data_IF_215542606026
#
_entry.id   IF_215542606026
#
_cell.length_a   1.000
_cell.length_b   1.000
_cell.length_c   1.000
_cell.angle_alpha   90.00
_cell.angle_beta   90.00
_cell.angle_gamma   90.00
#
_symmetry.space_group_name_H-M   'P 1'
#
loop_
_entity.id
_entity.type
_entity.pdbx_description
1 polymer ?
#
# COMPACT_ATOMS: atom_id res chain seq x y z
N UNK A 1 24.73 6.46 -2.53
CA UNK A 1 23.80 7.81 -1.27
C UNK A 1 22.14 7.99 -1.27
N UNK A 2 22.01 8.38 0.05
CA UNK A 2 20.39 7.93 0.47
C UNK A 2 19.88 9.24 -0.31
N UNK A 3 19.19 8.68 -0.86
CA UNK A 3 17.88 10.01 -1.59
C UNK A 3 17.27 10.43 -0.44
N UNK A 4 16.52 11.88 -1.09
CA UNK A 4 16.17 12.78 0.36
C UNK A 4 14.41 12.70 -0.75
N UNK A 5 12.83 12.26 0.12
CA UNK A 5 12.16 12.58 -1.17
C UNK A 5 10.87 13.16 0.30
N UNK A 6 10.10 13.24 -0.50
CA UNK A 6 8.29 13.53 0.16
C UNK A 6 7.73 12.77 -0.24
N UNK A 7 6.69 11.78 0.55
CA UNK A 7 5.74 11.24 0.50
C UNK A 7 4.10 11.79 0.24
N UNK A 8 3.64 11.71 -0.90
CA UNK A 8 2.50 12.80 -1.04
C UNK A 8 1.08 12.08 -0.30
N UNK A 9 1.34 11.74 0.70
CA UNK A 9 0.68 11.18 1.55
C UNK A 9 0.36 11.75 3.52
N UNK A 10 -0.92 11.71 3.64
CA UNK A 10 -1.42 12.38 5.19
C UNK A 10 -0.81 10.59 6.29
N UNK A 11 -0.59 9.52 5.70
CA UNK A 11 -1.40 8.73 6.40
C UNK A 11 0.25 8.26 7.10
N UNK A 12 0.52 8.06 8.22
CA UNK A 12 1.77 7.71 9.09
C UNK A 12 2.21 6.28 8.76
N UNK A 13 1.37 5.30 8.72
CA UNK A 13 1.74 3.99 8.42
C UNK A 13 2.30 3.53 7.39
N UNK A 14 1.92 4.19 6.39
CA UNK A 14 2.12 4.03 5.15
C UNK A 14 3.71 4.63 4.82
N UNK A 15 3.71 5.57 5.33
CA UNK A 15 5.42 6.73 5.44
C UNK A 15 6.30 5.72 5.99
N UNK A 16 5.67 5.15 7.68
CA UNK A 16 6.67 4.45 8.33
C UNK A 16 7.41 2.53 7.47
N UNK A 17 6.34 2.37 7.08
CA UNK A 17 6.22 0.88 6.02
C UNK A 17 7.64 1.39 4.93
N UNK A 18 7.23 2.40 4.82
CA UNK A 18 8.22 2.99 3.13
C UNK A 18 9.71 3.36 3.91
N UNK A 19 9.70 3.92 4.54
CA UNK A 19 11.10 3.68 5.38
C UNK A 19 12.21 3.08 5.61
N UNK A 20 11.28 2.38 6.23
CA UNK A 20 11.91 0.59 6.73
C UNK A 20 12.27 0.06 4.86
N UNK A 21 11.26 0.02 3.92
CA UNK A 21 11.54 -0.75 2.91
C UNK A 21 12.43 0.11 2.23
N UNK A 22 13.00 1.67 2.11
CA UNK A 22 13.89 2.08 1.06
C UNK A 22 14.62 2.42 2.15
N UNK A 23 15.80 1.70 2.60
CA UNK A 23 16.48 1.73 3.32
C UNK A 23 17.76 2.45 2.58
N UNK A 24 18.27 3.92 3.33
CA UNK A 24 19.07 4.84 3.27
C UNK A 24 18.32 5.91 2.64
N UNK A 25 16.96 5.96 2.48
CA UNK A 25 16.15 7.03 2.22
C UNK A 25 15.89 7.72 3.26
N UNK A 26 15.71 8.86 3.19
CA UNK A 26 15.11 10.10 3.93
C UNK A 26 13.86 10.20 3.53
N UNK A 27 12.79 9.77 4.17
CA UNK A 27 11.49 10.11 3.76
C UNK A 27 10.92 10.65 4.62
N UNK A 28 9.71 12.07 4.37
CA UNK A 28 8.80 12.74 5.09
C UNK A 28 7.82 12.67 4.58
N UNK A 29 6.54 12.93 5.27
CA UNK A 29 5.71 13.56 4.95
C UNK A 29 5.26 15.04 3.77
N UNK A 30 4.92 15.33 2.75
CA UNK A 30 4.74 16.10 1.91
C UNK A 30 3.91 17.22 3.19
N UNK A 31 2.75 17.14 3.92
CA UNK A 31 2.84 17.90 4.78
C UNK A 31 1.44 18.73 4.79
N UNK A 32 0.75 18.58 3.36
CA UNK A 32 -0.14 19.00 2.59
C UNK A 32 -1.68 19.08 2.66
N UNK A 33 -2.35 20.06 3.02
CA UNK A 33 -4.07 20.15 3.24
C UNK A 33 -4.76 20.01 1.84
N UNK A 34 -4.20 20.03 0.77
CA UNK A 34 -4.60 20.11 -0.51
C UNK A 34 -4.54 18.24 -1.38
N UNK A 35 -4.71 17.57 -1.10
CA UNK A 35 -3.86 16.59 -1.41
C UNK A 35 -5.52 16.42 -2.80
N UNK A 36 -4.89 15.80 -3.89
CA UNK A 36 -5.55 15.29 -4.89
C UNK A 36 -6.20 13.94 -4.86
N UNK A 37 -7.57 14.26 -5.14
CA UNK A 37 -8.57 13.31 -5.10
C UNK A 37 -8.33 11.96 -5.50
N UNK A 38 -8.56 11.02 -5.24
CA UNK A 38 -8.42 9.68 -6.14
C UNK A 38 -9.58 9.25 -6.50
N UNK A 39 -9.38 9.72 -7.58
CA UNK A 39 -10.18 9.63 -8.85
C UNK A 39 -9.71 8.20 -10.11
N UNK A 40 -8.62 8.16 -9.99
CA UNK A 40 -8.05 7.13 -10.90
C UNK A 40 -9.06 5.63 -11.00
N UNK A 41 -8.75 5.24 -12.04
CA UNK A 41 -9.58 3.40 -12.50
C UNK A 41 -8.76 2.47 -11.89
N UNK A 42 -7.19 2.84 -11.85
CA UNK A 42 -5.79 1.89 -11.07
C UNK A 42 -5.73 3.08 -10.06
N UNK A 43 -4.80 1.79 -9.43
CA UNK A 43 -3.45 1.98 -8.27
C UNK A 43 -2.59 3.10 -8.84
N UNK A 44 -2.44 2.70 -10.01
CA UNK A 44 -0.77 3.35 -10.86
C UNK A 44 -1.71 4.98 -10.76
N UNK A 45 -2.88 4.77 -11.40
CA UNK A 45 -3.27 6.61 -11.72
C UNK A 45 -2.96 7.00 -10.37
N UNK A 46 -3.79 6.61 -9.18
CA UNK A 46 -3.65 7.33 -8.21
C UNK A 46 -2.53 7.49 -7.50
N UNK A 47 -1.75 6.68 -7.46
CA UNK A 47 -0.23 6.80 -7.14
C UNK A 47 0.56 8.15 -7.58
N UNK A 48 0.41 7.94 -9.27
CA UNK A 48 0.73 8.62 -9.74
C UNK A 48 0.49 10.65 -9.83
N UNK A 49 -0.45 10.71 -9.75
CA UNK A 49 -1.35 11.69 -9.71
C UNK A 49 -0.83 12.15 -7.90
N UNK A 50 -0.50 11.78 -7.25
CA UNK A 50 -0.06 12.26 -5.62
C UNK A 50 1.71 12.34 -5.99
N UNK A 51 2.28 11.26 -6.56
CA UNK A 51 3.87 11.88 -7.16
C UNK A 51 4.02 13.44 -7.92
N UNK A 52 3.02 13.23 -8.87
CA UNK A 52 3.05 14.81 -9.10
C UNK A 52 2.71 15.50 -8.72
N UNK A 53 1.94 15.62 -8.01
CA UNK A 53 0.99 17.07 -6.76
C UNK A 53 2.49 16.95 -6.00
N UNK A 54 3.01 16.09 -5.52
CA UNK A 54 4.61 15.98 -4.81
C UNK A 54 5.20 16.42 -5.43
N UNK A 55 5.97 16.70 -6.62
CA UNK A 55 6.83 16.80 -7.39
C UNK A 55 6.68 18.95 -7.14
N UNK A 56 5.28 18.86 -7.65
CA UNK A 56 5.07 20.45 -7.69
C UNK A 56 5.34 20.68 -6.59
N UNK A 57 6.01 20.52 -5.28
CA UNK A 57 6.14 21.05 -3.64
C UNK A 57 7.33 20.46 -3.69
N UNK A 58 8.09 19.49 -4.21
CA UNK A 58 9.41 18.77 -3.61
C UNK A 58 10.59 19.71 -3.67
N UNK A 59 10.89 20.55 -4.56
CA UNK A 59 12.23 21.31 -4.66
C UNK A 59 13.18 20.43 -5.23
N UNK A 60 14.17 20.02 -4.79
CA UNK A 60 15.31 18.89 -5.10
C UNK A 60 14.94 18.07 -4.77
N UNK A 61 14.28 17.84 -3.39
CA UNK A 61 13.67 16.17 -3.32
C UNK A 61 12.89 15.48 -4.16
N UNK A 62 12.86 13.93 -4.13
CA UNK A 62 12.18 13.47 -5.08
C UNK A 62 10.87 13.10 -4.46
N UNK A 63 9.99 13.29 -5.48
CA UNK A 63 8.56 12.80 -4.85
C UNK A 63 8.07 11.51 -5.40
N UNK A 64 7.81 11.07 -4.01
CA UNK A 64 6.38 9.30 -3.98
C UNK A 64 5.54 9.74 -3.83
N UNK A 65 4.27 8.99 -4.64
CA UNK A 65 3.16 8.72 -4.15
C UNK A 65 3.28 7.04 -4.70
N UNK A 66 2.06 7.04 -3.61
CA UNK A 66 1.87 5.96 -3.31
C UNK A 66 0.09 5.20 -2.97
N UNK A 67 -0.48 4.33 -3.65
CA UNK A 67 -1.59 3.81 -3.80
C UNK A 67 -2.15 2.23 -3.82
N UNK A 68 -2.80 1.65 -2.38
CA UNK A 68 -3.02 0.39 -2.29
C UNK A 68 -4.27 0.04 -2.03
N UNK A 69 -4.65 -1.26 -1.45
CA UNK A 69 -5.83 -1.55 -1.61
C UNK A 69 -5.91 -3.03 -1.42
N UNK A 70 -6.72 -4.03 -1.20
CA UNK A 70 -7.30 -5.09 -1.28
C UNK A 70 -8.26 -5.60 -1.98
N UNK A 71 -8.05 -6.65 -2.89
CA UNK A 71 -9.20 -7.07 -4.04
C UNK A 71 -9.36 -8.57 -3.20
N UNK A 72 -10.65 -8.83 -3.04
CA UNK A 72 -11.16 -10.45 -2.81
C UNK A 72 -11.84 -10.59 -3.97
N UNK A 73 -12.03 -11.68 -4.19
CA UNK A 73 -12.68 -12.38 -4.97
C UNK A 73 -14.25 -12.80 -4.54
N UNK A 74 -14.58 -13.01 -3.69
CA UNK A 74 -16.05 -12.92 -3.52
C UNK A 74 -16.71 -11.83 -3.57
N UNK A 75 -16.24 -10.86 -3.66
CA UNK A 75 -16.77 -9.17 -3.76
C UNK A 75 -15.95 -8.67 -5.52
N UNK A 76 -15.52 -9.73 -6.56
CA UNK A 76 -16.09 -9.24 -7.58
C UNK A 76 -14.44 -8.70 -7.82
N UNK A 77 -13.19 -8.78 -6.74
CA UNK A 77 -12.05 -8.00 -6.95
C UNK A 77 -12.60 -6.39 -6.07
N UNK A 78 -13.57 -6.51 -5.61
CA UNK A 78 -13.77 -5.23 -4.71
C UNK A 78 -12.93 -5.84 -3.30
N UNK A 79 -13.08 -4.41 -2.06
CA UNK A 79 -13.07 -2.75 -2.71
C UNK A 79 -12.09 -2.37 -3.91
N UNK A 80 -10.76 -2.85 -4.11
CA UNK A 80 -9.76 -2.59 -5.20
C UNK A 80 -9.27 -1.30 -4.70
N UNK A 81 -9.59 -0.67 -5.55
CA UNK A 81 -8.89 0.93 -5.06
C UNK A 81 -9.80 2.09 -4.36
N UNK A 82 -11.12 1.74 -3.95
CA UNK A 82 -11.92 2.04 -3.32
C UNK A 82 -11.60 1.89 -1.67
N UNK A 83 -10.22 0.83 -1.29
CA UNK A 83 -10.42 0.25 0.03
C UNK A 83 -10.19 0.82 1.13
N UNK A 84 -9.21 2.56 0.95
CA UNK A 84 -9.60 3.18 2.11
C UNK A 84 -10.96 3.85 2.33
N UNK A 85 -11.82 3.87 1.47
CA UNK A 85 -13.06 4.67 1.64
C UNK A 85 -14.11 3.86 1.49
N UNK A 86 -13.70 2.53 1.24
CA UNK A 86 -15.00 1.69 1.36
C UNK A 86 -15.41 1.17 2.90
N UNK A 87 -14.25 1.39 3.94
CA UNK A 87 -15.11 0.98 5.40
C UNK A 87 -14.75 1.90 6.11
N UNK A 88 -14.04 3.58 6.14
CA UNK A 88 -13.79 4.52 6.75
C UNK A 88 -13.20 3.69 8.55
N UNK A 89 -12.12 3.17 8.38
CA UNK A 89 -10.92 2.65 9.20
C UNK A 89 -11.85 1.38 10.04
N UNK A 90 -12.95 0.83 9.27
CA UNK A 90 -13.49 -0.83 9.38
C UNK A 90 -12.60 -1.68 8.53
N UNK A 91 -12.31 -1.73 7.96
CA UNK A 91 -11.85 -2.35 6.81
C UNK A 91 -11.89 -3.98 7.18
N UNK A 92 -11.22 -4.56 8.41
CA UNK A 92 -11.74 -5.81 8.93
C UNK A 92 -12.70 -6.68 8.94
N UNK A 93 -13.40 -5.59 9.84
CA UNK A 93 -15.23 -5.61 10.42
C UNK A 93 -15.82 -5.91 9.27
N UNK A 94 -15.82 -4.56 7.86
CA UNK A 94 -16.18 -4.78 6.97
C UNK A 94 -16.38 -5.78 6.06
N UNK A 95 -15.30 -6.40 5.92
CA UNK A 95 -14.98 -7.58 5.16
C UNK A 95 -15.32 -9.03 5.23
N UNK A 96 -15.43 -8.74 6.96
CA UNK A 96 -15.95 -10.01 7.59
C UNK A 96 -17.64 -9.99 7.37
N UNK A 97 -18.45 -9.07 7.46
CA UNK A 97 -19.46 -8.46 7.48
C UNK A 97 -20.38 -9.15 6.19
N UNK A 98 -19.27 -8.48 4.84
CA UNK A 98 -19.65 -8.55 3.48
C UNK A 98 -19.27 -10.30 2.98
N UNK A 99 -18.79 -10.77 3.75
CA UNK A 99 -18.09 -12.60 3.00
C UNK A 99 -18.94 -13.48 4.11
N UNK A 100 -20.05 -12.81 4.69
CA UNK A 100 -20.74 -13.87 5.54
C UNK A 100 -21.02 -14.91 4.41
N UNK A 101 -21.54 -16.08 5.23
CA UNK A 101 -21.56 -17.27 4.18
C UNK A 101 -20.83 -17.13 2.93
N UNK A 102 -19.93 -16.68 2.83
CA UNK A 102 -18.58 -16.99 1.99
C UNK A 102 -17.52 -18.16 2.45
N UNK A 103 -17.43 -18.96 1.30
CA UNK A 103 -16.33 -20.00 2.01
C UNK A 103 -15.49 -20.28 0.50
N UNK A 104 -14.55 -20.91 1.09
CA UNK A 104 -13.38 -21.51 -0.27
C UNK A 104 -12.95 -20.22 -0.90
N UNK A 105 -12.92 -20.46 -2.19
CA UNK A 105 -12.04 -19.44 -3.14
C UNK A 105 -12.65 -18.51 -3.25
N UNK A 106 -13.87 -17.80 -2.50
CA UNK A 106 -14.43 -17.10 -2.25
C UNK A 106 -13.70 -15.65 -1.46
N UNK A 107 -13.20 -16.11 -0.57
CA UNK A 107 -12.42 -15.51 0.66
C UNK A 107 -10.48 -15.40 -0.14
N UNK A 108 -10.56 -15.94 -1.36
CA UNK A 108 -9.13 -15.32 -1.77
C UNK A 108 -8.73 -14.00 -1.86
N UNK A 109 -7.97 -13.69 -1.16
CA UNK A 109 -7.85 -12.05 -1.57
C UNK A 109 -6.21 -11.74 -2.34
N UNK A 110 -6.23 -10.71 -2.75
CA UNK A 110 -4.83 -9.87 -2.33
C UNK A 110 -4.42 -8.57 -2.27
N UNK A 111 -3.33 -8.36 -1.38
CA UNK A 111 -2.97 -6.64 -1.09
C UNK A 111 -2.61 -6.69 -2.76
N UNK A 112 -2.67 -5.28 -3.41
CA UNK A 112 -1.86 -4.21 -4.23
C UNK A 112 -1.27 -3.24 -3.76
N UNK A 113 -0.07 -2.89 -4.20
CA UNK A 113 0.66 -1.58 -3.90
C UNK A 113 1.04 -1.07 -5.15
N UNK A 114 0.82 0.00 -5.66
CA UNK A 114 2.23 1.01 -6.82
C UNK A 114 2.37 1.99 -5.87
N UNK A 115 3.83 2.08 -6.27
CA UNK A 115 4.62 3.41 -5.51
C UNK A 115 5.55 3.88 -7.09
N UNK A 116 5.22 4.91 -6.71
CA UNK A 116 6.14 5.90 -7.95
C UNK A 116 6.10 7.18 -7.33
N UNK A 117 8.07 7.58 -8.02
CA UNK A 117 8.90 7.91 -7.69
C UNK A 117 9.12 9.07 -8.86
N UNK A 118 9.00 9.87 -8.53
CA UNK A 118 9.69 11.55 -9.68
C UNK A 118 10.84 12.19 -8.89
N UNK A 119 12.16 11.54 -9.74
CA UNK A 119 13.29 12.38 -9.81
C UNK A 119 13.01 13.67 -9.46
N UNK A 120 13.90 14.85 -9.09
CA UNK A 120 13.90 16.40 -9.26
C UNK A 120 14.08 16.74 -10.95
N UNK A 121 14.45 16.00 -11.94
CA UNK A 121 14.58 16.05 -13.16
C UNK A 121 13.17 15.82 -14.01
N UNK A 122 12.40 15.54 -13.42
CA UNK A 122 10.89 15.15 -13.97
C UNK A 122 11.25 13.42 -14.64
N UNK A 123 12.29 12.77 -14.35
CA UNK A 123 12.31 11.27 -14.47
C UNK A 123 11.18 10.46 -13.77
N UNK A 124 10.12 9.64 -14.10
CA UNK A 124 9.37 8.55 -13.61
C UNK A 124 9.88 6.91 -13.23
N UNK A 125 10.18 6.54 -12.10
CA UNK A 125 9.93 4.92 -11.71
C UNK A 125 8.69 4.83 -10.92
N UNK A 126 8.78 2.91 -11.45
CA UNK A 126 7.19 2.73 -10.89
C UNK A 126 7.94 1.18 -10.40
N UNK A 127 7.55 1.14 -8.77
CA UNK A 127 7.76 -0.22 -8.33
C UNK A 127 6.21 -0.97 -7.95
N UNK A 128 5.79 -1.97 -8.39
CA UNK A 128 4.18 -2.72 -8.21
C UNK A 128 4.67 -3.61 -7.36
N UNK A 129 4.06 -4.03 -6.36
CA UNK A 129 4.01 -4.82 -5.28
C UNK A 129 2.39 -6.08 -4.81
N UNK A 130 2.73 -7.10 -5.07
CA UNK A 130 1.30 -7.70 -4.28
C UNK A 130 1.42 -8.80 -3.54
N UNK A 131 0.59 -9.00 -2.63
CA UNK A 131 0.29 -9.90 -1.28
C UNK A 131 -0.71 -11.02 -1.80
N UNK A 132 -0.42 -12.37 -2.26
CA UNK A 132 -1.45 -12.92 -2.22
C UNK A 132 -1.78 -13.77 -0.86
N UNK A 133 -3.09 -14.12 -0.89
CA UNK A 133 -3.91 -14.71 0.41
C UNK A 133 -5.33 -14.77 0.68
N UNK A 134 -5.77 -14.73 1.61
CA UNK A 134 -7.03 -15.43 2.00
C UNK A 134 -8.15 -14.23 2.61
N UNK A 135 -8.76 -14.03 3.35
CA UNK A 135 -9.60 -13.46 4.15
C UNK A 135 -9.89 -14.63 5.22
N UNK A 136 -9.78 -14.29 6.45
CA UNK A 136 -9.87 -15.24 7.92
C UNK A 136 -11.45 -15.09 8.27
N UNK A 137 -12.13 -16.11 8.94
CA UNK A 137 -13.27 -16.01 9.07
C UNK A 137 -13.89 -15.35 10.74
N UNK A 138 -12.69 -14.70 11.35
CA UNK A 138 -12.24 -14.09 12.13
C UNK A 138 -11.33 -13.03 12.56
N UNK A 139 -11.30 -12.02 13.16
CA UNK A 139 -10.19 -11.31 13.54
C UNK A 139 -9.24 -11.49 14.59
N UNK A 140 -7.91 -11.35 13.91
CA UNK A 140 -7.00 -11.95 15.08
C UNK A 140 -5.84 -11.35 14.74
N UNK A 141 -5.08 -10.66 15.88
CA UNK A 141 -4.00 -10.33 16.30
C UNK A 141 -3.96 -8.87 16.79
N UNK A 142 -3.02 -7.52 16.98
CA UNK A 142 -3.50 -6.83 17.60
C UNK A 142 -2.32 -5.60 16.72
N UNK A 143 -1.56 -5.86 15.91
CA UNK A 143 -0.58 -5.19 14.97
C UNK A 143 -1.39 -4.71 13.74
N UNK A 144 -0.43 -3.76 13.41
CA UNK A 144 -0.87 -3.28 11.57
C UNK A 144 -2.08 -1.98 11.79
N UNK A 145 -2.55 -2.10 10.46
CA UNK A 145 -3.92 -1.77 10.32
C UNK A 145 -4.65 -1.86 9.24
N UNK A 146 -5.81 -1.82 9.25
CA UNK A 146 -7.20 -1.86 7.84
C UNK A 146 -7.51 -3.78 7.97
N UNK A 147 -7.10 -4.11 6.69
CA UNK A 147 -7.57 -5.32 6.64
C UNK A 147 -6.35 -6.60 7.04
N UNK A 148 -5.73 -5.71 8.01
CA UNK A 148 -4.36 -7.03 8.78
C UNK A 148 -4.60 -7.99 9.38
N UNK A 149 -5.95 -7.55 10.21
CA UNK A 149 -6.56 -8.62 11.80
C UNK A 149 -7.44 -10.14 10.89
N UNK A 150 -7.64 -9.40 9.48
CA UNK A 150 -8.15 -10.61 9.08
C UNK A 150 -7.71 -11.19 7.60
N UNK A 151 -6.70 -10.32 7.03
CA UNK A 151 -5.60 -11.10 5.84
C UNK A 151 -4.56 -12.28 6.58
N UNK A 152 -5.11 -13.45 5.45
CA UNK A 152 -3.98 -14.50 6.11
C UNK A 152 -3.03 -14.55 4.84
N UNK A 153 -1.63 -14.00 4.63
CA UNK A 153 -1.28 -14.78 3.78
C UNK A 153 -0.61 -16.29 2.88
N UNK A 154 -0.71 -16.22 1.64
CA UNK A 154 0.09 -17.23 1.32
C UNK A 154 0.91 -17.99 2.16
N UNK A 155 1.17 -19.45 2.53
CA UNK A 155 1.81 -19.91 3.22
C UNK A 155 2.09 -19.70 4.51
N UNK A 156 0.89 -19.18 4.89
CA UNK A 156 0.73 -18.73 6.60
C UNK A 156 -0.11 -18.68 7.15
N UNK A 157 -0.15 -19.38 8.32
CA UNK A 157 -1.81 -19.76 9.37
C UNK A 157 -1.75 -18.66 10.03
N UNK A 158 -1.69 -17.85 10.02
CA UNK A 158 -1.91 -16.38 10.82
C UNK A 158 -1.98 -15.70 10.08
N UNK A 159 -2.82 -14.38 10.49
CA UNK A 159 -3.00 -13.05 10.06
C UNK A 159 -2.02 -12.13 10.01
N UNK A 160 -1.79 -11.13 9.14
CA UNK A 160 -0.46 -9.99 9.50
C UNK A 160 -0.83 -9.79 10.40
N UNK A 161 -1.71 -9.20 10.62
CA UNK A 161 -1.54 -8.47 12.64
C UNK A 161 -1.15 -9.48 13.60
N UNK A 162 -1.32 -10.65 13.51
CA UNK A 162 -0.46 -11.74 13.93
C UNK A 162 0.88 -12.18 13.86
N UNK A 163 1.22 -12.33 12.30
CA UNK A 163 2.75 -12.35 12.25
C UNK A 163 3.50 -11.00 12.44
N UNK A 164 2.95 -9.75 13.08
CA UNK A 164 3.01 -8.46 13.41
C UNK A 164 4.11 -7.51 12.25
N UNK A 165 4.48 -6.20 12.91
CA UNK A 165 4.72 -5.36 12.34
C UNK A 165 7.09 -5.78 11.76
N UNK A 166 7.55 -7.04 12.10
CA UNK A 166 8.71 -7.10 11.70
C UNK A 166 8.59 -8.12 10.61
N UNK A 167 7.58 -9.24 10.42
CA UNK A 167 7.06 -9.50 9.09
C UNK A 167 6.76 -8.58 8.13
N UNK A 168 6.02 -7.88 8.47
CA UNK A 168 5.29 -6.74 7.67
C UNK A 168 6.38 -6.21 6.83
N UNK A 169 7.65 -5.95 7.50
CA UNK A 169 8.61 -4.95 6.82
C UNK A 169 8.90 -5.88 5.42
N UNK A 170 9.08 -6.87 5.93
CA UNK A 170 10.17 -7.49 4.96
C UNK A 170 9.36 -8.31 3.86
N UNK A 171 7.66 -8.68 4.11
CA UNK A 171 6.96 -9.52 3.40
C UNK A 171 5.65 -8.58 2.53
N UNK A 172 5.18 -7.80 3.14
CA UNK A 172 4.44 -6.64 2.74
C UNK A 172 4.52 -5.92 1.04
N UNK A 173 2.74 -6.44 0.57
CA UNK A 173 2.89 -5.76 -0.81
C UNK A 173 3.60 -4.23 -1.00
N UNK A 174 3.57 -2.90 0.37
CA UNK A 174 4.07 -1.91 0.19
C UNK A 174 5.84 -2.38 -0.12
N UNK A 175 6.50 -3.22 0.58
CA UNK A 175 8.16 -3.52 0.78
C UNK A 175 8.05 -4.29 -0.57
N UNK A 176 7.30 -5.17 -0.94
CA UNK A 176 7.76 -5.75 -2.35
C UNK A 176 7.61 -4.34 -3.51
N UNK A 177 6.76 -3.58 -3.11
CA UNK A 177 6.79 -2.32 -4.36
C UNK A 177 7.61 -1.68 -4.37
N UNK A 178 8.31 -1.11 -2.69
CA UNK A 178 9.47 -0.45 -2.44
C UNK A 178 10.87 -1.39 -3.44
N UNK A 179 10.96 -2.59 -3.40
CA UNK A 179 12.36 -3.45 -3.76
C UNK A 179 11.95 -3.31 -5.35
N UNK A 180 10.71 -2.98 -5.99
CA UNK A 180 10.60 -3.00 -7.57
C UNK A 180 10.99 -1.86 -7.35
N UNK A 181 11.01 -0.97 -6.89
CA UNK A 181 11.09 0.41 -7.00
C UNK A 181 12.05 0.28 -7.53
N UNK A 182 12.97 0.47 -6.55
CA UNK A 182 14.36 0.28 -6.45
C UNK A 182 15.25 -0.41 -7.62
N UNK A 183 14.59 -1.67 -8.17
CA UNK A 183 15.10 -2.18 -9.24
C UNK A 183 15.12 -1.42 -10.56
N UNK A 184 13.91 -0.58 -10.73
CA UNK A 184 13.68 0.71 -12.03
C UNK A 184 14.19 1.31 -11.70
N UNK A 185 14.71 2.19 -10.40
CA UNK A 185 15.90 3.05 -10.56
C UNK A 185 17.19 2.46 -10.89
N UNK A 186 17.74 1.34 -10.77
CA UNK A 186 19.40 0.85 -10.60
C UNK A 186 19.11 0.65 -12.44
N UNK A 187 18.26 0.85 -13.06
CA UNK A 187 18.15 0.00 -14.74
C UNK A 187 17.97 1.66 -15.05
N UNK A 188 17.46 2.40 -14.99
CA UNK A 188 17.55 3.65 -15.55
C UNK A 188 19.33 4.72 -15.80
#
# INVERSE_FOLDING_TARGET
MGHVAVLASSNENKLSELRHALDGWTIELLGADDYPPETGATYYENARAKAEFGRARAGDRWALGEDSGVEIDGLDGGPGVLSARWAAGREAERALEELEGVEGDGRRARYVCELVAITPDGTEHRGTGTLGGRIADTMSGAEGFGFDPVFIPDGEDRTVAQLGNDWKRDNSHRARAARALLVSIMQS
#
